data_IF_009327288302
#
_entry.id   IF_009327288302
#
_cell.length_a   1.000
_cell.length_b   1.000
_cell.length_c   1.000
_cell.angle_alpha   90.00
_cell.angle_beta   90.00
_cell.angle_gamma   90.00
#
_symmetry.space_group_name_H-M   'P 1'
#
loop_
_entity.id
_entity.type
_entity.pdbx_description
1 polymer ?
#
# COMPACT_ATOMS: atom_id res chain seq x y z
N UNK A 1 9.49 31.89 -1.91
CA UNK A 1 9.43 30.42 -2.32
C UNK A 1 9.24 29.72 -0.74
N UNK A 2 9.98 29.29 0.06
CA UNK A 2 10.38 29.04 1.36
C UNK A 2 8.89 29.60 2.68
N UNK A 3 8.91 30.91 2.38
CA UNK A 3 7.36 31.43 2.59
C UNK A 3 5.87 30.26 2.24
N UNK A 4 5.92 30.10 1.61
CA UNK A 4 4.79 28.97 0.95
C UNK A 4 4.98 27.97 1.09
N UNK A 5 5.77 27.47 1.17
CA UNK A 5 5.98 25.77 1.70
C UNK A 5 6.10 25.78 3.75
N UNK A 6 6.37 26.63 3.62
CA UNK A 6 6.03 26.83 5.63
C UNK A 6 5.17 27.37 6.09
N UNK A 7 4.64 27.79 5.28
CA UNK A 7 2.77 28.28 5.66
C UNK A 7 1.91 26.87 5.54
N UNK A 8 1.76 26.52 4.09
CA UNK A 8 1.41 24.93 3.90
C UNK A 8 2.35 23.65 4.48
N UNK A 9 3.41 23.84 5.22
CA UNK A 9 3.17 22.36 6.12
C UNK A 9 2.67 21.98 6.54
N UNK A 10 2.12 22.10 7.47
CA UNK A 10 0.94 21.47 8.50
C UNK A 10 0.20 21.15 7.66
N UNK A 11 -0.15 21.40 6.27
CA UNK A 11 -1.49 21.19 5.02
C UNK A 11 -0.89 19.75 4.49
N UNK A 12 0.17 20.22 4.00
CA UNK A 12 1.15 18.89 2.89
C UNK A 12 1.81 17.72 4.04
N UNK A 13 1.92 18.01 5.34
CA UNK A 13 1.96 16.70 6.04
C UNK A 13 0.49 16.06 6.65
N UNK A 14 -0.64 16.76 6.62
CA UNK A 14 -1.68 16.40 7.08
C UNK A 14 -2.26 15.50 5.89
N UNK A 15 -2.09 15.92 4.87
CA UNK A 15 -2.32 15.06 3.51
C UNK A 15 -1.39 14.35 2.97
N UNK A 16 -0.59 13.89 3.18
CA UNK A 16 0.60 12.93 3.17
C UNK A 16 -0.22 12.33 4.41
N UNK A 17 0.06 12.08 5.31
CA UNK A 17 -0.25 11.09 6.51
C UNK A 17 -1.75 10.43 5.85
N UNK A 18 -2.88 11.79 5.71
CA UNK A 18 -3.84 10.59 5.02
C UNK A 18 -3.90 9.56 3.77
N UNK A 19 -3.64 9.92 3.30
CA UNK A 19 -2.91 9.32 1.58
C UNK A 19 -2.33 8.50 2.12
N UNK A 20 -1.23 8.57 2.97
CA UNK A 20 -0.42 7.27 3.75
C UNK A 20 -1.18 6.31 3.92
N UNK A 21 -2.21 6.14 5.34
CA UNK A 21 -3.48 5.66 5.80
C UNK A 21 -4.12 5.05 4.72
N UNK A 22 -4.47 5.70 3.81
CA UNK A 22 -5.22 4.81 2.79
C UNK A 22 -4.72 4.20 2.35
N UNK A 23 -3.35 4.37 1.26
CA UNK A 23 -2.92 3.32 0.62
C UNK A 23 -2.55 2.12 1.75
N UNK A 24 -2.02 2.40 2.97
CA UNK A 24 -1.94 1.23 4.19
C UNK A 24 -3.27 0.31 3.82
N UNK A 25 -3.97 1.06 4.13
CA UNK A 25 -5.48 0.42 4.62
C UNK A 25 -5.92 -0.89 3.45
N UNK A 26 -5.24 0.07 2.24
CA UNK A 26 -5.78 -1.16 1.08
C UNK A 26 -4.70 -2.25 0.85
N UNK A 27 -3.61 -2.07 1.43
CA UNK A 27 -2.22 -2.91 1.11
C UNK A 27 -2.78 -3.69 2.53
N UNK A 28 -3.22 -3.53 3.43
CA UNK A 28 -3.46 -4.71 4.65
C UNK A 28 -4.90 -5.76 3.90
N UNK A 29 -6.05 -5.12 3.38
CA UNK A 29 -7.02 -5.43 2.80
C UNK A 29 -7.00 -6.57 1.57
N UNK A 30 -5.62 -5.64 0.30
CA UNK A 30 -6.31 -6.26 -0.64
C UNK A 30 -5.51 -7.81 -1.12
N UNK A 31 -4.22 -8.22 0.22
CA UNK A 31 -3.89 -10.05 0.16
C UNK A 31 -4.69 -10.17 0.92
N UNK A 32 -5.52 -10.50 2.03
CA UNK A 32 -6.34 -10.83 2.43
C UNK A 32 -8.07 -11.12 2.03
N UNK A 33 -8.05 -10.76 1.20
CA UNK A 33 -9.43 -10.50 -0.40
C UNK A 33 -8.60 -11.88 -0.81
N UNK A 34 -7.50 -11.60 -1.60
CA UNK A 34 -7.07 -12.86 -2.40
C UNK A 34 -6.79 -13.93 -1.61
N UNK A 35 -6.85 -14.44 -0.49
CA UNK A 35 -7.21 -15.80 0.25
C UNK A 35 -8.53 -15.70 0.82
N UNK A 36 -9.47 -15.38 0.49
CA UNK A 36 -10.78 -15.87 0.59
C UNK A 36 -10.93 -15.88 -0.87
N UNK A 37 -10.81 -15.06 -2.26
CA UNK A 37 -10.70 -15.62 -3.16
C UNK A 37 -10.86 -16.72 -3.78
N UNK A 38 -9.18 -17.07 -3.30
CA UNK A 38 -8.54 -18.50 -3.76
C UNK A 38 -9.00 -19.98 -3.25
N UNK A 39 -9.07 -19.84 -1.57
CA UNK A 39 -10.36 -20.23 -0.73
C UNK A 39 -11.26 -20.75 -0.73
N UNK A 40 -12.03 -19.90 -1.28
CA UNK A 40 -13.49 -19.71 -1.74
C UNK A 40 -13.63 -20.71 -3.09
N UNK A 41 -12.64 -20.58 -4.22
CA UNK A 41 -12.27 -21.62 -5.52
C UNK A 41 -12.54 -22.71 -5.03
N UNK A 42 -11.30 -23.02 -4.54
CA UNK A 42 -11.25 -24.68 -4.01
C UNK A 42 -11.73 -25.26 -3.23
N UNK A 43 -12.22 -24.29 -1.86
CA UNK A 43 -13.04 -25.20 -0.47
C UNK A 43 -14.19 -25.10 -0.54
N UNK A 44 -15.01 -23.90 -1.34
CA UNK A 44 -16.24 -23.37 -1.09
C UNK A 44 -17.35 -23.63 -2.13
N UNK A 45 -16.49 -24.21 -2.84
CA UNK A 45 -17.27 -24.56 -4.50
C UNK A 45 -18.06 -23.27 -5.19
N UNK A 46 -17.39 -21.94 -4.86
CA UNK A 46 -17.56 -20.96 -5.69
C UNK A 46 -16.85 -21.27 -7.40
N UNK A 47 -17.92 -21.09 -8.43
CA UNK A 47 -17.07 -21.45 -9.90
C UNK A 47 -17.14 -19.88 -10.54
N UNK A 48 -15.86 -20.21 -11.58
CA UNK A 48 -15.75 -19.02 -12.26
C UNK A 48 -16.46 -18.60 -12.75
N UNK A 49 -17.29 -17.28 -12.71
CA UNK A 49 -18.14 -16.13 -13.66
C UNK A 49 -19.33 -16.54 -12.82
N UNK A 50 -19.55 -16.71 -11.87
CA UNK A 50 -20.49 -16.58 -10.47
C UNK A 50 -20.94 -14.61 -10.34
N UNK A 51 -22.23 -14.91 -9.63
CA UNK A 51 -21.80 -13.42 -9.11
C UNK A 51 -21.44 -13.09 -8.25
N UNK A 52 -20.84 -14.14 -7.13
CA UNK A 52 -19.67 -13.81 -5.81
C UNK A 52 -18.54 -13.70 -6.04
N UNK A 53 -17.94 -14.51 -7.40
CA UNK A 53 -16.58 -14.26 -7.75
C UNK A 53 -16.73 -12.72 -8.80
N UNK A 54 -17.69 -12.24 -9.42
CA UNK A 54 -17.58 -11.08 -10.13
C UNK A 54 -17.75 -10.31 -8.97
N UNK A 55 -18.17 -9.76 -8.16
CA UNK A 55 -18.50 -9.45 -7.19
C UNK A 55 -16.97 -9.06 -6.15
N UNK A 56 -16.15 -10.07 -6.00
CA UNK A 56 -14.46 -10.10 -5.66
C UNK A 56 -13.39 -9.44 -6.43
N UNK A 57 -13.43 -9.60 -8.02
CA UNK A 57 -13.29 -8.97 -8.79
C UNK A 57 -13.38 -7.65 -8.65
N UNK A 58 -14.63 -6.94 -8.27
CA UNK A 58 -14.96 -5.69 -8.52
C UNK A 58 -14.62 -4.99 -7.46
N UNK A 59 -14.60 -5.98 -5.92
CA UNK A 59 -14.00 -5.06 -5.09
C UNK A 59 -12.62 -4.96 -4.73
N UNK A 60 -11.90 -6.36 -5.52
CA UNK A 60 -10.52 -6.17 -5.63
C UNK A 60 -10.08 -4.61 -6.44
N UNK A 61 -10.69 -4.86 -7.53
CA UNK A 61 -10.45 -3.88 -8.75
C UNK A 61 -10.88 -2.53 -8.24
N UNK A 62 -11.86 -2.00 -7.65
CA UNK A 62 -12.08 -0.78 -6.68
C UNK A 62 -11.43 -0.45 -5.54
N UNK A 63 -10.67 -1.33 -4.84
CA UNK A 63 -9.68 -1.42 -3.60
C UNK A 63 -8.49 -0.68 -4.26
N UNK A 64 -7.95 -1.15 -4.98
CA UNK A 64 -6.68 -0.93 -5.83
C UNK A 64 -6.62 0.10 -6.76
N UNK A 65 -7.90 0.18 -7.31
CA UNK A 65 -7.69 1.80 -8.93
C UNK A 65 -8.73 3.16 -7.93
N UNK A 66 -9.78 2.64 -6.77
CA UNK A 66 -9.97 3.79 -6.81
C UNK A 66 -9.48 4.22 -5.32
N UNK A 67 -8.72 3.34 -4.25
CA UNK A 67 -8.24 3.75 -3.02
C UNK A 67 -7.04 3.76 -2.80
N UNK A 68 -6.15 2.57 -3.75
CA UNK A 68 -4.92 2.65 -3.60
C UNK A 68 -4.32 3.10 -4.30
N UNK A 69 -4.43 3.35 -5.76
CA UNK A 69 -3.75 3.95 -6.89
C UNK A 69 -3.49 5.76 -6.58
N UNK A 70 -4.65 6.40 -5.84
CA UNK A 70 -4.79 7.93 -5.39
C UNK A 70 -4.15 7.98 -4.52
N UNK A 71 -3.93 6.92 -3.47
CA UNK A 71 -3.53 7.18 -1.79
C UNK A 71 -1.87 6.89 -2.45
N UNK A 72 -1.42 6.00 -2.82
CA UNK A 72 -0.17 5.58 -3.34
C UNK A 72 0.51 7.07 -4.00
N UNK A 73 -0.40 7.57 -4.97
CA UNK A 73 0.40 8.89 -6.10
C UNK A 73 0.12 10.08 -4.90
N UNK A 74 -1.05 10.48 -4.20
CA UNK A 74 -0.74 11.83 -3.03
C UNK A 74 0.43 10.97 -2.07
N UNK A 75 0.58 10.04 -1.79
CA UNK A 75 1.53 9.76 -0.54
C UNK A 75 3.13 9.97 -0.99
N UNK A 76 3.59 10.10 -2.50
CA UNK A 76 4.35 10.21 -3.26
C UNK A 76 4.90 11.74 -3.31
N UNK A 77 3.74 11.99 -3.63
CA UNK A 77 3.55 13.18 -4.02
C UNK A 77 4.05 14.85 -3.13
N UNK A 78 2.86 14.17 -1.97
CA UNK A 78 3.54 15.24 -0.36
C UNK A 78 4.46 15.00 0.55
N UNK A 79 5.01 13.39 -0.11
CA UNK A 79 6.28 13.01 0.69
C UNK A 79 7.42 13.86 0.00
N UNK A 80 7.32 13.71 -0.95
CA UNK A 80 8.59 14.43 -2.39
C UNK A 80 8.27 16.17 -1.58
N UNK A 81 7.42 16.38 -1.60
CA UNK A 81 7.06 17.89 -0.60
C UNK A 81 7.83 18.24 0.02
N UNK A 82 7.17 17.41 1.41
CA UNK A 82 8.30 17.38 2.73
C UNK A 82 9.64 16.73 2.66
N UNK A 83 10.30 16.55 1.94
CA UNK A 83 11.86 15.80 2.18
C UNK A 83 12.63 17.01 1.07
N UNK A 84 11.33 17.47 0.10
CA UNK A 84 12.38 19.19 -0.33
C UNK A 84 12.05 20.30 0.42
N UNK A 85 11.62 20.43 1.81
CA UNK A 85 11.25 21.40 2.36
C UNK A 85 12.25 21.35 3.64
N UNK A 86 13.56 22.78 3.12
CA UNK A 86 14.74 22.66 4.10
C UNK A 86 14.47 22.71 5.56
N UNK A 87 15.75 21.80 6.19
CA UNK A 87 15.73 21.62 7.47
C UNK A 87 15.04 20.76 8.18
N UNK A 88 14.25 20.01 7.20
CA UNK A 88 13.40 18.89 7.97
C UNK A 88 13.69 17.42 8.21
N UNK A 89 14.70 17.11 6.93
CA UNK A 89 15.21 16.09 6.73
C UNK A 89 16.54 15.99 7.10
N UNK A 90 17.27 15.61 7.98
CA UNK A 90 18.73 15.48 7.81
C UNK A 90 19.60 14.02 7.41
N UNK A 91 19.70 14.32 6.29
CA UNK A 91 20.43 13.32 5.41
C UNK A 91 21.70 12.26 6.02
N UNK A 92 21.90 13.06 7.34
CA UNK A 92 23.49 12.64 7.85
C UNK A 92 22.85 11.53 8.71
N UNK A 93 21.41 11.65 9.20
CA UNK A 93 20.93 10.43 10.02
C UNK A 93 20.33 9.02 9.35
N UNK A 94 20.04 8.11 9.98
CA UNK A 94 19.28 6.61 9.21
C UNK A 94 17.86 6.43 8.89
N UNK A 95 17.17 7.40 9.32
CA UNK A 95 15.83 6.97 9.46
C UNK A 95 15.44 7.66 8.34
N UNK A 96 16.12 8.74 7.40
CA UNK A 96 15.40 8.73 6.10
C UNK A 96 15.34 7.69 5.13
N UNK A 97 16.44 7.23 5.13
CA UNK A 97 16.93 6.36 4.75
C UNK A 97 16.22 4.97 4.84
N UNK A 98 16.04 4.64 5.83
CA UNK A 98 15.00 3.73 6.35
C UNK A 98 14.07 3.39 5.61
N UNK A 99 13.23 5.02 5.93
CA UNK A 99 11.85 5.41 5.86
C UNK A 99 12.10 5.56 4.17
N UNK A 100 12.70 5.66 3.30
CA UNK A 100 12.61 5.82 2.17
C UNK A 100 13.15 4.54 0.66
N UNK A 101 14.15 3.27 1.67
CA UNK A 101 13.37 2.09 1.49
C UNK A 101 12.36 0.82 1.87
N UNK A 102 11.35 1.42 2.96
CA UNK A 102 10.38 0.91 3.12
C UNK A 102 9.51 1.22 2.29
N UNK A 103 9.30 3.02 2.03
CA UNK A 103 8.01 3.60 0.64
C UNK A 103 8.31 3.07 -0.38
N UNK A 104 9.34 2.68 -0.45
CA UNK A 104 10.02 1.77 -1.89
C UNK A 104 9.71 0.55 -2.15
N UNK A 105 9.71 -0.50 -1.25
CA UNK A 105 9.23 -0.99 -0.73
C UNK A 105 7.92 -1.59 -0.90
N UNK A 106 6.87 -0.58 -0.19
CA UNK A 106 6.25 -1.03 0.09
C UNK A 106 5.34 -0.41 -1.60
N UNK A 107 5.84 0.21 -2.52
CA UNK A 107 5.35 0.90 -4.01
C UNK A 107 5.49 -0.76 -4.67
N UNK A 108 7.13 -1.33 -4.46
CA UNK A 108 6.98 -2.83 -5.01
C UNK A 108 5.56 -3.45 -4.90
N UNK A 109 5.62 -3.72 -3.80
CA UNK A 109 4.24 -4.42 -2.87
C UNK A 109 3.19 -4.41 -3.34
N UNK A 110 2.61 -3.37 -3.36
CA UNK A 110 1.41 -2.44 -4.44
C UNK A 110 1.74 -2.62 -5.68
N UNK A 111 2.67 -2.79 -6.65
CA UNK A 111 2.62 -3.69 -7.88
C UNK A 111 2.48 -5.19 -8.05
N UNK A 112 3.25 -5.43 -7.00
CA UNK A 112 3.11 -6.99 -6.89
C UNK A 112 1.61 -7.67 -6.49
N UNK A 113 0.84 -6.45 -5.83
CA UNK A 113 -0.81 -6.54 -5.54
C UNK A 113 -1.72 -6.59 -6.87
N UNK A 114 -1.41 -5.57 -7.28
CA UNK A 114 -1.61 -5.43 -9.23
C UNK A 114 -1.52 -6.40 -9.48
N UNK A 115 -0.05 -6.77 -9.74
CA UNK A 115 -0.42 -8.31 -10.82
C UNK A 115 -0.76 -9.29 -10.39
N UNK A 116 -0.93 -9.56 -8.99
CA UNK A 116 -2.30 -10.55 -8.63
C UNK A 116 -3.00 -10.40 -8.56
N UNK A 117 -3.84 -9.64 -8.78
CA UNK A 117 -5.11 -9.07 -9.16
C UNK A 117 -5.48 -9.43 -10.55
N UNK A 118 -4.41 -9.19 -11.19
CA UNK A 118 -4.79 -9.47 -13.00
C UNK A 118 -4.93 -10.97 -12.63
N UNK A 119 -3.85 -12.09 -12.43
CA UNK A 119 -3.63 -13.23 -12.29
C UNK A 119 -4.77 -13.75 -11.91
N UNK A 120 -5.37 -13.32 -11.03
CA UNK A 120 -6.97 -14.07 -10.08
C UNK A 120 -7.61 -13.86 -10.88
N UNK A 121 -8.06 -12.48 -11.56
CA UNK A 121 -8.77 -12.26 -12.27
C UNK A 121 -9.25 -12.90 -13.88
N UNK A 122 -7.68 -13.30 -14.66
CA UNK A 122 -7.64 -14.27 -15.68
C UNK A 122 -7.24 -15.27 -15.51
N UNK A 123 -7.36 -15.80 -14.07
CA UNK A 123 -7.19 -17.34 -13.82
C UNK A 123 -6.40 -18.10 -13.98
N UNK A 124 -5.04 -17.46 -14.12
CA UNK A 124 -3.58 -17.90 -14.12
C UNK A 124 -3.06 -17.71 -13.18
N UNK A 125 -4.09 -17.58 -11.57
CA UNK A 125 -2.88 -17.29 -10.19
C UNK A 125 -2.56 -19.12 -10.08
N UNK A 126 -1.64 -19.20 -9.74
CA UNK A 126 -0.77 -20.35 -9.54
C UNK A 126 -0.67 -20.26 -7.93
N UNK A 127 -0.74 -19.31 -7.24
CA UNK A 127 -0.52 -19.24 -5.99
C UNK A 127 -1.58 -19.78 -4.71
N UNK A 128 -0.86 -20.29 -3.86
CA UNK A 128 -2.05 -20.89 -2.53
C UNK A 128 -2.68 -19.86 -1.91
N UNK A 129 -3.25 -20.23 -0.73
CA UNK A 129 -4.42 -19.61 0.35
C UNK A 129 -3.04 -19.00 1.26
N UNK A 130 -2.20 -20.23 1.61
CA UNK A 130 -0.79 -20.28 2.72
C UNK A 130 -0.31 -19.39 1.92
N UNK A 131 0.11 -18.68 0.73
CA UNK A 131 0.86 -18.02 0.39
C UNK A 131 0.42 -16.41 0.42
N UNK A 132 -0.87 -16.33 0.17
CA UNK A 132 -1.18 -15.28 0.24
C UNK A 132 -1.85 -14.93 1.65
N UNK A 133 -1.99 -15.42 2.39
CA UNK A 133 -1.78 -15.07 4.37
C UNK A 133 -0.22 -14.61 4.46
N UNK A 134 0.58 -15.58 3.98
CA UNK A 134 1.81 -14.61 4.34
C UNK A 134 2.23 -13.28 4.11
N UNK A 135 2.02 -13.25 2.63
CA UNK A 135 2.07 -11.53 1.94
C UNK A 135 0.58 -10.88 2.80
N UNK A 136 -0.13 -11.06 3.60
CA UNK A 136 -0.84 -10.20 4.36
C UNK A 136 -0.16 -9.55 5.41
N UNK A 137 0.92 -10.43 5.97
CA UNK A 137 2.18 -9.85 6.76
C UNK A 137 3.28 -8.46 6.25
N UNK A 138 3.30 -8.48 5.29
CA UNK A 138 4.19 -7.90 4.49
C UNK A 138 3.99 -6.21 4.95
N UNK A 139 2.74 -5.83 4.93
CA UNK A 139 2.20 -4.48 5.26
C UNK A 139 2.17 -4.62 6.87
N UNK A 140 2.46 -5.02 7.64
CA UNK A 140 2.54 -4.96 8.91
C UNK A 140 3.96 -5.04 9.13
N UNK A 141 4.67 -5.54 8.55
CA UNK A 141 6.58 -5.01 8.74
C UNK A 141 6.96 -3.78 8.16
N UNK A 142 6.27 -3.61 7.21
CA UNK A 142 6.76 -2.22 6.72
C UNK A 142 5.61 -0.54 7.48
N UNK A 143 4.68 -0.97 8.08
CA UNK A 143 4.55 -0.47 9.69
C UNK A 143 5.31 -0.35 10.22
N UNK A 144 5.70 -1.20 10.53
CA UNK A 144 6.43 -1.45 12.32
C UNK A 144 7.52 -0.37 11.68
N UNK A 145 8.54 -1.05 10.99
CA UNK A 145 10.07 -0.09 10.29
C UNK A 145 9.67 1.36 10.07
N UNK A 146 8.39 1.88 9.02
CA UNK A 146 8.31 2.80 9.09
C UNK A 146 8.23 3.93 10.06
N UNK A 147 6.70 3.47 10.65
CA UNK A 147 6.61 4.35 12.39
C UNK A 147 8.00 4.16 13.53
N UNK A 148 8.45 3.27 13.25
CA UNK A 148 9.72 3.23 14.04
C UNK A 148 10.59 3.90 13.51
N UNK A 149 10.72 4.01 12.69
CA UNK A 149 12.01 5.16 11.78
C UNK A 149 11.64 6.35 12.24
N UNK A 150 10.38 6.79 11.88
CA UNK A 150 9.71 8.45 12.10
C UNK A 150 10.01 8.82 13.22
N UNK A 151 9.28 7.64 14.64
CA UNK A 151 9.05 8.29 15.74
C UNK A 151 10.53 8.08 16.93
N UNK A 152 11.34 7.17 16.32
CA UNK A 152 12.55 6.83 17.44
C UNK A 152 13.81 7.78 16.45
N UNK A 153 13.54 7.96 15.70
CA UNK A 153 14.38 8.76 14.78
C UNK A 153 15.97 8.41 14.94
N UNK A 154 16.01 7.07 14.56
CA UNK A 154 17.75 6.53 14.84
C UNK A 154 18.29 6.97 13.84
#
# INVERSE_FOLDING_TARGET
MTDFLSNWYPWIKALHVMSIITWMAGLFYLPRLYVYHVEGLKKKGIVRDTDQELLFRHQERLLLKAIMNPGMIASWLFGLMLVFTPGIVDWSTIWPWTKAVAVLGMTWFHMWCAKERKALADGSANRTGRYYRMMNEVPTVFMIVIVSSVIVKF
#
